data_IF_719928866294
#
_entry.id   IF_719928866294
#
_cell.length_a   1.000
_cell.length_b   1.000
_cell.length_c   1.000
_cell.angle_alpha   90.00
_cell.angle_beta   90.00
_cell.angle_gamma   90.00
#
_symmetry.space_group_name_H-M   'P 1'
#
loop_
_entity.id
_entity.type
_entity.pdbx_description
1 polymer ?
#
# COMPACT_ATOMS: atom_id res chain seq x y z
N UNK A 1 -8.88 -12.16 11.06
CA UNK A 1 -8.50 -10.82 9.91
C UNK A 1 -8.11 -11.23 8.80
N UNK A 2 -8.20 -11.31 7.25
CA UNK A 2 -7.35 -11.54 6.34
C UNK A 2 -7.30 -10.54 5.43
N UNK A 3 -6.40 -10.06 4.90
CA UNK A 3 -6.44 -9.28 3.17
C UNK A 3 -6.88 -10.71 1.98
N UNK A 4 -7.86 -10.22 1.37
CA UNK A 4 -8.96 -10.77 0.14
C UNK A 4 -8.51 -10.18 -0.88
N UNK A 5 -8.10 -8.52 -0.61
CA UNK A 5 -7.35 -8.31 -2.29
C UNK A 5 -6.64 -7.34 -1.94
N UNK A 6 -5.90 -6.93 -2.96
CA UNK A 6 -4.49 -5.76 -2.91
C UNK A 6 -5.30 -5.74 -4.26
N UNK A 7 -5.20 -3.96 -4.91
CA UNK A 7 -5.24 -3.41 -5.49
C UNK A 7 -4.63 -1.95 -6.13
N UNK A 8 -3.38 -1.22 -6.74
CA UNK A 8 -3.38 -0.43 -7.13
C UNK A 8 -3.21 0.20 -7.88
N UNK A 9 -3.01 1.40 -8.43
CA UNK A 9 -4.02 2.24 -9.11
C UNK A 9 -2.95 3.03 -9.21
N UNK A 10 -2.57 3.82 -10.28
CA UNK A 10 -2.00 4.89 -11.24
C UNK A 10 -3.02 6.27 -11.05
N UNK A 11 -3.10 7.23 -10.76
CA UNK A 11 -3.84 8.25 -10.79
C UNK A 11 -2.87 9.66 -11.24
N UNK A 12 -3.01 10.15 -12.23
CA UNK A 12 -2.40 11.26 -12.68
C UNK A 12 -2.96 12.58 -11.45
N UNK A 13 -1.76 13.57 -11.15
CA UNK A 13 -1.80 14.49 -10.63
C UNK A 13 -1.68 15.92 -11.33
N UNK A 14 -3.17 16.29 -11.37
CA UNK A 14 -2.64 18.32 -12.05
C UNK A 14 -2.16 18.78 -10.88
N UNK A 15 -1.03 19.99 -10.86
CA UNK A 15 -0.57 20.60 -9.61
C UNK A 15 0.04 21.99 -10.51
N UNK A 16 -0.06 22.97 -9.97
CA UNK A 16 0.21 24.16 -10.25
C UNK A 16 1.86 24.70 -9.62
N UNK A 17 1.77 23.59 -8.25
CA UNK A 17 3.71 23.35 -7.88
C UNK A 17 4.17 23.16 -8.58
N UNK A 18 5.49 23.86 -8.60
CA UNK A 18 6.87 23.89 -9.06
C UNK A 18 7.76 24.58 -8.84
N UNK A 19 8.98 23.97 -8.64
CA UNK A 19 10.46 24.80 -8.04
C UNK A 19 11.05 25.01 -9.68
N UNK A 20 12.54 25.26 -8.79
CA UNK A 20 13.54 25.19 -10.46
C UNK A 20 13.68 24.20 -11.54
N UNK A 21 13.69 23.18 -10.40
CA UNK A 21 14.14 21.66 -10.98
C UNK A 21 12.83 20.91 -11.37
N UNK A 22 12.10 21.02 -10.68
CA UNK A 22 10.79 20.52 -10.75
C UNK A 22 9.65 20.83 -10.85
N UNK A 23 8.80 20.25 -11.86
CA UNK A 23 7.12 20.98 -11.58
C UNK A 23 6.44 19.43 -11.29
N UNK A 24 5.83 19.71 -10.60
CA UNK A 24 4.69 18.57 -9.83
C UNK A 24 3.01 18.50 -10.90
N UNK A 25 3.45 18.95 -12.05
CA UNK A 25 2.02 19.28 -12.87
C UNK A 25 1.89 18.07 -13.64
N UNK A 26 2.54 17.23 -14.02
CA UNK A 26 3.08 15.86 -14.29
C UNK A 26 3.20 14.67 -13.72
N UNK A 27 3.21 14.96 -12.36
CA UNK A 27 3.66 14.18 -11.32
C UNK A 27 1.94 12.76 -11.21
N UNK A 28 2.72 11.63 -10.54
CA UNK A 28 1.86 10.74 -10.47
C UNK A 28 1.51 10.18 -8.65
N UNK A 29 0.22 10.06 -8.90
CA UNK A 29 0.19 9.38 -7.19
C UNK A 29 -0.64 7.79 -7.48
N UNK A 30 -0.08 7.06 -6.55
CA UNK A 30 -0.31 5.34 -6.38
C UNK A 30 -0.75 5.41 -5.33
N UNK A 31 -2.35 4.78 -5.68
CA UNK A 31 -3.27 4.50 -4.60
C UNK A 31 -3.51 2.99 -4.66
N UNK A 32 -3.24 2.15 -2.81
CA UNK A 32 -3.44 0.97 -2.91
C UNK A 32 -4.85 0.79 -2.40
N UNK A 33 -5.24 -0.29 -1.88
CA UNK A 33 -6.70 -0.33 -1.48
C UNK A 33 -6.67 -1.84 -1.42
N UNK A 34 -6.43 -2.37 -0.05
CA UNK A 34 -6.28 -3.07 0.59
C UNK A 34 -7.90 -3.92 1.24
N UNK A 35 -8.43 -4.87 1.03
CA UNK A 35 -10.00 -5.54 0.80
C UNK A 35 -9.33 -6.41 1.94
N UNK A 36 -10.56 -6.33 3.23
CA UNK A 36 -10.27 -6.92 4.41
C UNK A 36 -11.46 -8.49 3.99
N UNK A 37 -12.01 -9.31 4.91
CA UNK A 37 -12.56 -10.12 4.99
C UNK A 37 -13.57 -9.74 6.57
N UNK A 38 -12.85 -8.77 6.81
CA UNK A 38 -14.00 -7.53 8.14
C UNK A 38 -15.12 -7.49 7.03
N UNK A 39 -16.31 -7.32 7.49
CA UNK A 39 -17.47 -7.17 7.51
C UNK A 39 -18.27 -6.18 8.32
N UNK A 40 -18.40 -4.99 7.69
CA UNK A 40 -19.40 -3.88 8.29
C UNK A 40 -20.95 -3.33 8.03
N UNK A 41 -21.87 -3.65 8.50
CA UNK A 41 -23.08 -3.16 7.62
C UNK A 41 -23.10 -3.99 6.14
N UNK A 42 -22.57 -5.49 6.64
CA UNK A 42 -22.94 -6.65 5.09
C UNK A 42 -21.73 -5.97 4.47
N UNK A 43 -20.58 -5.18 4.43
CA UNK A 43 -19.26 -4.41 2.95
C UNK A 43 -18.25 -5.29 3.88
N UNK A 44 -17.15 -5.75 3.21
CA UNK A 44 -15.67 -5.46 3.41
C UNK A 44 -15.38 -4.11 3.64
N UNK A 45 -14.26 -4.53 4.85
CA UNK A 45 -13.79 -3.26 5.24
C UNK A 45 -12.37 -3.26 4.29
N UNK A 46 -12.78 -1.81 3.86
CA UNK A 46 -11.35 -1.94 3.07
C UNK A 46 -10.57 -0.24 3.60
N UNK A 47 -9.17 -0.76 3.49
CA UNK A 47 -7.97 0.53 3.96
C UNK A 47 -7.89 1.12 2.41
N UNK A 48 -7.16 2.56 2.30
CA UNK A 48 -6.74 2.98 1.29
C UNK A 48 -5.28 3.74 1.76
N UNK A 49 -4.41 3.93 1.27
CA UNK A 49 -3.33 4.60 1.11
C UNK A 49 -3.00 4.97 -0.34
N UNK A 50 -2.29 6.22 -0.19
CA UNK A 50 -1.04 6.70 -1.11
C UNK A 50 -0.09 6.93 -1.21
N UNK A 51 0.58 7.08 -2.30
CA UNK A 51 2.06 8.01 -2.02
C UNK A 51 2.05 8.82 -3.38
N UNK A 52 2.17 9.98 -3.17
CA UNK A 52 1.94 11.39 -3.83
C UNK A 52 3.38 11.75 -4.33
N UNK A 53 3.72 12.13 -5.33
CA UNK A 53 5.13 12.53 -5.93
C UNK A 53 5.77 12.14 -6.44
N UNK A 54 5.19 10.64 -6.64
CA UNK A 54 5.77 9.32 -7.27
C UNK A 54 6.27 9.66 -8.64
N UNK A 55 7.10 8.53 -8.80
CA UNK A 55 8.07 8.35 -9.96
C UNK A 55 7.59 7.28 -10.55
N UNK A 56 7.84 7.13 -11.79
CA UNK A 56 7.37 6.07 -12.03
C UNK A 56 8.22 4.23 -11.67
N UNK A 57 9.02 4.45 -10.46
CA UNK A 57 9.37 3.26 -9.76
C UNK A 57 8.56 3.46 -8.71
N UNK A 58 7.91 3.87 -7.85
CA UNK A 58 7.16 3.44 -7.08
C UNK A 58 5.67 2.88 -7.40
N UNK A 59 5.19 2.38 -8.27
CA UNK A 59 4.16 1.77 -8.68
C UNK A 59 4.93 -0.06 -9.31
N UNK A 60 5.54 0.06 -9.55
CA UNK A 60 6.54 -1.07 -9.59
C UNK A 60 6.99 -1.70 -8.36
N UNK A 61 7.71 -1.16 -7.43
CA UNK A 61 8.14 -1.50 -6.30
C UNK A 61 7.01 -2.06 -5.56
N UNK A 62 5.54 -0.99 -5.35
CA UNK A 62 4.14 -1.76 -5.26
C UNK A 62 4.01 -3.02 -5.46
N UNK A 63 3.99 -3.24 -6.74
CA UNK A 63 3.45 -4.27 -7.82
C UNK A 63 4.08 -5.88 -7.69
N UNK A 64 5.78 -5.10 -7.97
CA UNK A 64 6.63 -6.24 -8.21
C UNK A 64 7.03 -6.85 -6.94
N UNK A 65 6.90 -5.99 -5.40
CA UNK A 65 7.70 -6.45 -4.29
C UNK A 65 6.91 -6.14 -3.19
N UNK A 66 6.34 -5.00 -2.86
CA UNK A 66 5.56 -4.98 -1.46
C UNK A 66 4.41 -6.12 -1.96
N UNK A 67 3.40 -5.86 -2.84
CA UNK A 67 1.91 -6.61 -2.20
C UNK A 67 2.27 -7.92 -2.62
N UNK A 68 3.13 -8.66 -3.83
CA UNK A 68 3.20 -9.65 -3.62
C UNK A 68 3.66 -10.45 -2.04
N UNK A 69 4.67 -9.39 -1.13
CA UNK A 69 5.25 -10.00 -0.18
C UNK A 69 4.00 -10.10 1.30
N UNK A 70 3.20 -9.04 1.10
CA UNK A 70 1.67 -8.80 1.49
C UNK A 70 0.69 -10.33 1.04
N UNK A 71 0.93 -10.96 0.00
CA UNK A 71 0.16 -11.86 -0.37
C UNK A 71 0.54 -13.08 -0.18
N UNK A 72 1.48 -13.63 -0.04
CA UNK A 72 2.55 -14.31 0.51
C UNK A 72 2.41 -14.68 1.93
N UNK A 73 2.86 -13.52 2.92
CA UNK A 73 3.15 -13.78 4.11
C UNK A 73 1.36 -14.86 4.75
N UNK A 74 2.01 -15.14 5.72
CA UNK A 74 0.76 -16.12 6.77
C UNK A 74 -0.06 -15.02 7.39
N UNK A 75 -1.10 -15.10 7.88
CA UNK A 75 -2.21 -13.96 9.04
C UNK A 75 -1.30 -13.71 9.75
N UNK A 76 -0.76 -14.48 10.61
CA UNK A 76 -0.31 -14.53 11.84
C UNK A 76 1.10 -13.63 12.15
N UNK A 77 1.40 -13.70 10.82
CA UNK A 77 3.06 -12.61 9.96
C UNK A 77 2.22 -10.79 10.46
N UNK A 78 0.92 -10.49 9.88
CA UNK A 78 0.56 -9.38 9.76
C UNK A 78 -0.43 -9.32 11.28
N UNK A 79 -1.24 -9.91 12.00
CA UNK A 79 -1.96 -9.66 13.10
C UNK A 79 -0.96 -9.05 14.59
N UNK A 80 -1.53 -7.96 15.05
CA UNK A 80 -1.09 -8.01 16.49
C UNK A 80 -0.78 -9.43 17.26
N UNK A 81 -0.56 -9.46 18.57
CA UNK A 81 -0.46 -10.72 19.20
C UNK A 81 -1.69 -11.21 19.20
N UNK A 82 -2.90 -10.76 20.35
CA UNK A 82 -3.72 -11.04 19.96
C UNK A 82 -4.81 -11.39 18.84
N UNK A 83 -4.26 -11.03 17.94
CA UNK A 83 -4.90 -11.34 16.33
C UNK A 83 -6.10 -10.58 16.10
N UNK A 84 -6.44 -9.45 16.77
CA UNK A 84 -7.65 -8.82 17.24
C UNK A 84 -7.72 -7.58 15.55
N UNK A 85 -6.33 -7.30 15.36
CA UNK A 85 -5.91 -6.40 14.12
C UNK A 85 -5.07 -6.64 13.68
N UNK A 86 -4.92 -5.30 12.39
CA UNK A 86 -3.36 -5.71 11.96
C UNK A 86 -2.43 -5.01 12.33
N UNK A 87 -1.01 -5.42 12.51
CA UNK A 87 -0.23 -4.69 13.25
C UNK A 87 0.83 -3.54 12.21
N UNK A 88 1.09 -2.62 12.45
CA UNK A 88 1.65 -1.82 11.54
C UNK A 88 3.26 -1.98 11.60
N UNK A 89 3.57 -2.53 12.43
CA UNK A 89 4.92 -2.89 12.51
C UNK A 89 5.41 -4.53 11.91
N UNK A 90 4.50 -5.23 12.37
CA UNK A 90 4.47 -6.63 11.71
C UNK A 90 4.27 -6.44 9.86
N UNK A 91 3.67 -5.83 9.50
CA UNK A 91 3.56 -5.48 8.09
C UNK A 91 4.78 -4.66 7.59
N UNK A 92 5.19 -3.66 8.18
CA UNK A 92 6.67 -3.04 8.07
C UNK A 92 7.38 -4.15 7.52
N UNK A 93 7.45 -5.08 8.63
CA UNK A 93 8.63 -5.93 9.10
C UNK A 93 8.45 -7.15 7.49
N UNK A 94 7.59 -7.39 7.14
CA UNK A 94 7.01 -8.06 5.75
C UNK A 94 7.47 -7.55 4.97
N UNK A 95 7.15 -6.43 4.53
CA UNK A 95 7.36 -5.46 3.58
C UNK A 95 8.52 -5.26 3.15
N UNK A 96 9.52 -5.41 4.25
CA UNK A 96 11.06 -4.97 4.33
C UNK A 96 12.23 -6.22 4.43
N UNK A 97 12.05 -7.34 4.44
CA UNK A 97 12.43 -8.15 3.71
C UNK A 97 13.10 -8.23 2.90
N UNK A 98 14.90 -8.38 2.94
CA UNK A 98 15.47 -8.40 2.21
C UNK A 98 15.46 -7.13 1.03
N UNK A 99 15.42 -6.12 1.77
CA UNK A 99 15.62 -4.62 1.49
C UNK A 99 16.61 -4.39 2.84
N UNK A 100 17.51 -3.48 1.56
CA UNK A 100 18.74 -2.70 2.28
C UNK A 100 18.21 -1.51 2.69
N UNK A 101 18.94 -1.42 3.89
CA UNK A 101 18.72 -0.03 4.59
C UNK A 101 19.17 1.12 4.25
#
# INVERSE_FOLDING_TARGET
MKIIDIQEKIVPISSEIKNAYISFAKMDCSVVAIKTDVKVDGENVVGYGFHSNGRYAVSELLTKRFIPRLKEAEEKELLNDDGTNFSPEKIWKVLMQNEKP
#
